data_IF_950074160660
#
_entry.id   IF_950074160660
#
_cell.length_a   1.000
_cell.length_b   1.000
_cell.length_c   1.000
_cell.angle_alpha   90.00
_cell.angle_beta   90.00
_cell.angle_gamma   90.00
#
_symmetry.space_group_name_H-M   'P 1'
#
loop_
_entity.id
_entity.type
_entity.pdbx_description
1 polymer ?
#
# COMPACT_ATOMS: atom_id res chain seq x y z
N UNK A 1 -9.32 0.00 -3.34
CA UNK A 1 -9.07 0.93 -2.47
C UNK A 1 -7.35 1.00 -2.51
N UNK A 2 -7.05 2.17 -2.38
CA UNK A 2 -5.31 2.51 -2.00
C UNK A 2 -5.17 2.85 -1.00
N UNK A 3 -4.20 2.52 -0.40
CA UNK A 3 -3.74 2.80 1.33
C UNK A 3 -2.14 3.43 -0.05
N UNK A 4 -1.92 4.73 1.30
CA UNK A 4 -0.68 5.64 0.59
C UNK A 4 -0.26 6.38 1.80
N UNK A 5 0.95 5.76 2.69
CA UNK A 5 1.77 6.35 4.08
C UNK A 5 2.84 7.06 3.40
N UNK A 6 2.82 8.34 3.74
CA UNK A 6 4.13 9.63 3.38
C UNK A 6 4.68 9.31 5.02
N UNK A 7 6.00 9.57 4.89
CA UNK A 7 6.49 9.98 6.40
C UNK A 7 7.13 11.35 5.48
N UNK A 8 6.95 12.36 6.59
CA UNK A 8 7.15 13.99 6.02
C UNK A 8 8.34 14.55 7.22
N UNK A 9 9.42 15.07 6.58
CA UNK A 9 9.90 15.66 7.63
C UNK A 9 11.10 17.00 7.13
N UNK A 10 10.51 18.00 7.59
CA UNK A 10 11.28 19.61 7.31
C UNK A 10 10.70 19.85 5.88
N UNK A 11 9.28 19.40 5.89
CA UNK A 11 7.93 19.71 4.63
C UNK A 11 8.78 18.94 3.41
N UNK A 12 9.51 18.42 3.54
CA UNK A 12 10.00 17.29 2.52
C UNK A 12 9.51 15.32 2.94
N UNK A 13 8.92 14.92 1.82
CA UNK A 13 8.85 13.64 2.04
C UNK A 13 9.94 12.88 1.95
N UNK A 14 10.23 11.95 2.90
CA UNK A 14 11.22 10.72 3.03
C UNK A 14 10.94 9.77 2.62
N UNK A 15 9.39 9.10 2.95
CA UNK A 15 9.10 7.72 3.12
C UNK A 15 7.97 7.52 2.33
N UNK A 16 7.98 6.67 1.11
CA UNK A 16 6.08 7.04 0.58
C UNK A 16 5.92 5.18 0.68
N UNK A 17 4.93 4.53 0.79
CA UNK A 17 4.37 3.27 0.84
C UNK A 17 3.63 3.37 0.24
N UNK A 18 2.88 2.64 -0.67
CA UNK A 18 1.23 2.04 -1.51
C UNK A 18 0.86 0.94 -1.57
N UNK A 19 -0.11 0.33 -1.16
CA UNK A 19 -0.77 -0.92 -1.31
C UNK A 19 -2.17 -0.42 -2.34
N UNK A 20 -2.41 -1.68 -3.45
CA UNK A 20 -3.36 -1.73 -3.99
C UNK A 20 -4.52 -2.57 -2.94
N UNK A 21 -5.21 -2.35 -2.78
CA UNK A 21 -6.34 -3.50 -1.65
C UNK A 21 -7.76 -3.76 -2.15
N UNK A 22 -8.46 -4.92 -2.24
CA UNK A 22 -9.17 -5.55 -2.74
C UNK A 22 -10.15 -5.83 -1.75
N UNK A 23 -11.49 -5.40 -1.28
CA UNK A 23 -11.98 -6.04 0.13
C UNK A 23 -13.18 -7.14 -0.63
N UNK A 24 -12.82 -8.17 -0.01
CA UNK A 24 -13.66 -9.04 0.21
C UNK A 24 -14.36 -9.53 1.17
N UNK A 25 -16.05 -9.60 0.87
CA UNK A 25 -17.15 -9.46 2.33
C UNK A 25 -17.33 -11.68 2.35
N UNK A 26 -16.66 -11.44 3.73
CA UNK A 26 -17.75 -13.00 4.04
C UNK A 26 -18.89 -13.06 3.82
N UNK A 27 -19.14 -14.25 4.04
CA UNK A 27 -20.95 -14.76 3.73
C UNK A 27 -21.70 -14.74 5.09
N UNK A 28 -21.18 -15.75 6.18
CA UNK A 28 -21.53 -16.44 6.64
C UNK A 28 -20.63 -16.55 8.50
N UNK A 29 -19.95 -17.26 7.93
CA UNK A 29 -18.40 -17.63 8.50
C UNK A 29 -17.23 -16.79 8.38
N UNK A 30 -16.29 -16.81 8.61
CA UNK A 30 -15.06 -15.92 8.31
C UNK A 30 -14.41 -16.81 7.36
N UNK A 31 -14.89 -17.18 6.00
CA UNK A 31 -14.90 -17.55 4.67
C UNK A 31 -14.99 -16.76 3.65
N UNK A 32 -13.84 -17.12 2.96
CA UNK A 32 -14.05 -15.88 1.90
C UNK A 32 -13.97 -16.86 0.41
N UNK A 33 -14.51 -16.63 -0.41
CA UNK A 33 -15.02 -17.82 -1.68
C UNK A 33 -14.32 -16.94 -2.80
N UNK A 34 -13.77 -17.45 -3.89
CA UNK A 34 -12.69 -16.86 -4.89
C UNK A 34 -13.21 -17.57 -6.17
N UNK A 35 -14.18 -18.70 -6.37
CA UNK A 35 -14.72 -19.91 -7.34
C UNK A 35 -16.13 -19.12 -8.12
N UNK A 36 -17.05 -17.93 -7.32
CA UNK A 36 -17.48 -17.68 -7.52
C UNK A 36 -17.52 -17.22 -9.32
N UNK A 37 -18.72 -17.45 -10.37
CA UNK A 37 -18.62 -17.40 -11.89
C UNK A 37 -19.53 -16.09 -12.08
N UNK A 38 -18.95 -15.79 -13.05
CA UNK A 38 -19.68 -14.36 -13.22
C UNK A 38 -20.39 -14.68 -14.68
N UNK A 39 -21.43 -14.18 -14.69
CA UNK A 39 -22.73 -14.65 -16.10
C UNK A 39 -21.84 -15.17 -17.28
N UNK A 40 -20.53 -14.75 -17.55
CA UNK A 40 -19.70 -15.32 -18.78
C UNK A 40 -19.21 -16.78 -18.31
N UNK A 41 -19.01 -17.15 -17.16
CA UNK A 41 -18.57 -18.20 -16.96
C UNK A 41 -17.24 -18.05 -16.26
N UNK A 42 -16.69 -16.76 -15.99
CA UNK A 42 -15.25 -16.46 -15.73
C UNK A 42 -15.26 -16.56 -14.22
N UNK A 43 -14.46 -16.47 -13.63
CA UNK A 43 -13.60 -16.24 -12.33
C UNK A 43 -13.31 -15.61 -11.48
N UNK A 44 -14.04 -13.94 -11.54
CA UNK A 44 -13.74 -12.76 -11.47
C UNK A 44 -12.44 -12.28 -10.19
N UNK A 45 -13.04 -13.04 -9.07
CA UNK A 45 -12.29 -12.96 -8.21
C UNK A 45 -10.60 -13.95 -7.84
N UNK A 46 -10.60 -14.75 -8.88
CA UNK A 46 -9.50 -15.29 -9.21
C UNK A 46 -8.37 -14.68 -10.10
N UNK A 47 -8.99 -13.84 -11.48
CA UNK A 47 -8.55 -13.22 -12.01
C UNK A 47 -8.24 -11.90 -11.40
N UNK A 48 -9.11 -11.05 -10.32
CA UNK A 48 -8.34 -10.16 -9.34
C UNK A 48 -7.75 -10.42 -8.63
N UNK A 49 -7.38 -11.76 -8.19
CA UNK A 49 -6.00 -12.08 -6.98
C UNK A 49 -4.98 -12.45 -8.01
N UNK A 50 -4.80 -12.98 -9.28
CA UNK A 50 -3.81 -13.26 -9.90
C UNK A 50 -2.73 -11.69 -10.16
N UNK A 51 -4.55 -10.79 -10.53
CA UNK A 51 -3.37 -9.38 -11.02
C UNK A 51 -3.38 -8.59 -9.84
N UNK A 52 -3.43 -8.83 -8.70
CA UNK A 52 -2.91 -8.26 -7.73
C UNK A 52 -1.87 -8.88 -6.81
N UNK A 53 -1.26 -10.40 -7.31
CA UNK A 53 -0.16 -11.11 -6.85
C UNK A 53 0.37 -11.13 -7.75
N UNK A 54 0.58 -10.35 -8.89
CA UNK A 54 1.77 -10.77 -10.11
C UNK A 54 1.72 -9.30 -10.64
N UNK A 55 1.23 -8.66 -10.41
CA UNK A 55 0.61 -7.05 -11.67
C UNK A 55 1.43 -7.30 -12.91
N UNK A 56 0.69 -8.22 -14.20
CA UNK A 56 0.80 -8.46 -15.33
C UNK A 56 0.74 -6.81 -16.11
N UNK A 57 1.18 -6.73 -16.89
CA UNK A 57 1.29 -5.62 -17.78
C UNK A 57 -0.67 -4.96 -18.14
N UNK A 58 -0.95 -3.82 -17.88
CA UNK A 58 -2.29 -3.24 -17.80
C UNK A 58 -2.45 -2.33 -17.67
N UNK A 59 -3.31 -1.49 -18.38
CA UNK A 59 -3.93 -0.60 -18.66
C UNK A 59 -5.31 0.16 -18.45
N UNK A 60 -5.50 1.23 -17.88
CA UNK A 60 -6.85 1.94 -17.54
C UNK A 60 -7.90 1.19 -19.03
N UNK A 61 -9.06 1.21 -18.56
CA UNK A 61 -10.42 0.93 -20.15
C UNK A 61 -11.25 2.06 -20.11
N UNK A 62 -11.97 2.01 -20.75
CA UNK A 62 -13.24 2.99 -20.87
C UNK A 62 -14.12 2.79 -19.63
N UNK A 63 -14.36 3.87 -19.16
CA UNK A 63 -14.98 4.07 -17.71
C UNK A 63 -13.92 3.90 -16.43
N UNK A 64 -12.73 4.37 -16.93
CA UNK A 64 -11.75 3.84 -15.29
C UNK A 64 -11.13 4.96 -15.39
N UNK A 65 -10.56 5.70 -13.84
CA UNK A 65 -9.62 6.70 -13.54
C UNK A 65 -8.14 6.12 -13.70
N UNK A 66 -8.22 4.79 -13.72
CA UNK A 66 -6.86 4.54 -14.21
C UNK A 66 -6.45 5.00 -15.68
N UNK A 67 -5.01 5.74 -15.82
CA UNK A 67 -4.85 6.58 -17.41
C UNK A 67 -4.86 5.36 -18.71
N UNK A 68 -4.88 5.35 -19.39
CA UNK A 68 -5.08 4.27 -20.68
C UNK A 68 -3.78 4.19 -20.97
N UNK A 69 -2.47 4.49 -20.66
CA UNK A 69 -1.18 3.98 -20.74
C UNK A 69 -0.55 2.62 -19.79
N UNK A 70 -0.13 2.11 -20.61
CA UNK A 70 0.51 0.53 -20.01
C UNK A 70 1.38 0.90 -18.96
N UNK A 71 1.00 -0.14 -17.48
CA UNK A 71 1.70 -0.39 -16.83
C UNK A 71 1.93 -1.49 -16.21
N UNK A 72 3.60 -1.25 -15.91
CA UNK A 72 3.99 -2.95 -15.51
C UNK A 72 4.33 -2.80 -14.33
N UNK A 73 3.91 -2.79 -12.34
CA UNK A 73 4.60 -2.59 -11.94
C UNK A 73 5.13 -3.76 -11.08
N UNK A 74 5.72 -3.41 -10.45
CA UNK A 74 6.85 -4.53 -9.62
C UNK A 74 6.59 -4.67 -8.01
N UNK A 75 6.16 -6.25 -8.00
CA UNK A 75 5.99 -6.40 -6.19
C UNK A 75 6.83 -7.10 -5.76
N UNK A 76 7.66 -5.73 -5.34
CA UNK A 76 9.08 -6.29 -4.83
C UNK A 76 9.33 -7.11 -3.79
N UNK A 77 8.39 -6.63 -2.65
CA UNK A 77 7.92 -7.10 -1.30
C UNK A 77 6.90 -7.76 -0.85
N UNK A 78 6.53 -8.64 -2.18
CA UNK A 78 4.71 -9.05 -2.23
C UNK A 78 4.01 -8.35 -1.26
N UNK A 79 4.10 -7.02 -0.86
CA UNK A 79 3.28 -5.97 -0.51
C UNK A 79 2.18 -4.89 -1.49
N UNK A 80 2.69 -4.99 -3.00
CA UNK A 80 1.64 -3.66 -3.62
C UNK A 80 0.37 -3.92 -3.98
N UNK A 81 0.06 -5.47 -3.46
CA UNK A 81 -1.54 -5.83 -3.82
C UNK A 81 -1.84 -6.90 -2.75
N UNK A 82 -3.01 -6.23 -2.50
CA UNK A 82 -3.23 -6.85 -0.65
C UNK A 82 -4.90 -7.04 -0.86
N UNK A 83 -5.53 -7.53 -0.31
CA UNK A 83 -7.07 -8.19 0.21
C UNK A 83 -7.15 -7.67 2.16
N UNK A 84 -8.20 -6.78 2.28
CA UNK A 84 -8.72 -6.44 2.74
C UNK A 84 -10.31 -7.67 3.05
N UNK A 85 -10.01 -8.68 4.07
CA UNK A 85 -10.69 -9.97 4.06
C UNK A 85 -11.93 -9.69 5.13
N UNK A 86 -12.65 -9.09 5.19
CA UNK A 86 -14.26 -8.44 6.02
C UNK A 86 -15.04 -9.24 6.48
N UNK A 87 -15.58 -9.82 7.54
CA UNK A 87 -15.97 -10.46 8.72
C UNK A 87 -16.63 -9.81 9.63
N UNK A 88 -17.97 -10.46 10.17
CA UNK A 88 -18.61 -10.08 11.17
C UNK A 88 -17.93 -10.70 12.85
N UNK A 89 -18.28 -9.92 13.36
CA UNK A 89 -18.97 -8.18 13.35
C UNK A 89 -18.47 -7.14 13.16
N UNK A 90 -17.62 -6.55 11.78
CA UNK A 90 -17.56 -5.46 11.08
C UNK A 90 -15.82 -5.26 11.59
N UNK A 91 -15.35 -6.40 11.78
CA UNK A 91 -13.72 -6.19 11.31
C UNK A 91 -13.19 -7.29 9.99
N UNK A 92 -11.88 -7.09 10.12
CA UNK A 92 -11.38 -7.58 8.44
C UNK A 92 -9.47 -7.93 8.90
N UNK A 93 -9.94 -8.87 8.23
CA UNK A 93 -8.43 -9.12 8.40
C UNK A 93 -7.63 -8.71 7.15
N UNK A 94 -6.13 -7.92 7.02
CA UNK A 94 -4.99 -8.05 5.90
C UNK A 94 -4.24 -8.83 5.73
N UNK A 95 -4.48 -9.30 4.55
CA UNK A 95 -3.25 -10.62 3.63
C UNK A 95 -2.97 -9.30 2.38
N UNK A 96 -1.61 -9.76 1.86
CA UNK A 96 -1.06 -9.48 0.65
C UNK A 96 -1.66 -10.70 -0.62
N UNK A 97 -1.75 -9.65 -1.62
CA UNK A 97 -2.56 -10.87 -2.54
C UNK A 97 -1.41 -12.11 -2.66
N UNK A 98 -0.05 -12.19 -2.88
CA UNK A 98 0.74 -13.39 -2.47
C UNK A 98 0.18 -14.56 -1.96
N UNK A 99 0.00 -13.82 -0.63
CA UNK A 99 -0.49 -14.80 0.58
C UNK A 99 -1.65 -15.54 0.71
N UNK A 100 -2.76 -14.54 -0.17
CA UNK A 100 -3.91 -15.26 -0.65
C UNK A 100 -3.40 -16.00 -1.60
N UNK A 101 -3.06 -16.27 -2.49
CA UNK A 101 -2.81 -17.47 -3.86
C UNK A 101 -2.22 -18.14 -3.08
N UNK A 102 -1.17 -18.35 -2.37
CA UNK A 102 -0.86 -19.46 -2.03
C UNK A 102 -1.51 -19.77 -0.78
N UNK A 103 -2.58 -19.41 0.16
CA UNK A 103 -3.35 -19.79 0.76
C UNK A 103 -4.32 -20.73 0.21
N UNK A 104 -4.92 -20.18 -0.86
CA UNK A 104 -5.77 -20.52 -1.84
C UNK A 104 -5.73 -21.74 -2.81
N UNK A 105 -4.37 -21.77 -3.22
CA UNK A 105 -4.15 -22.92 -3.85
C UNK A 105 -4.85 -23.48 -5.03
N UNK A 106 -5.23 -25.29 -4.57
CA UNK A 106 -6.67 -25.57 -5.15
C UNK A 106 -7.88 -25.15 -4.88
N UNK A 107 -7.99 -25.14 -3.51
CA UNK A 107 -9.26 -24.74 -2.95
C UNK A 107 -9.99 -23.65 -3.34
N UNK A 108 -11.48 -23.46 -3.35
CA UNK A 108 -12.26 -22.77 -3.52
C UNK A 108 -12.53 -21.34 -2.81
N UNK A 109 -11.94 -21.56 -1.57
CA UNK A 109 -12.18 -20.74 -0.09
C UNK A 109 -11.26 -20.53 0.51
N UNK A 110 -10.95 -19.60 1.38
CA UNK A 110 -10.18 -19.13 2.59
C UNK A 110 -10.64 -18.97 3.49
N UNK A 111 -10.03 -19.31 4.94
CA UNK A 111 -11.20 -19.40 5.88
C UNK A 111 -10.12 -18.32 6.56
N UNK A 112 -10.56 -17.52 8.14
CA UNK A 112 -9.35 -16.96 8.74
C UNK A 112 -8.19 -17.84 9.36
N UNK A 113 -8.69 -19.15 9.86
CA UNK A 113 -7.54 -20.07 10.31
C UNK A 113 -6.37 -20.34 9.92
N UNK A 114 -6.77 -20.06 8.18
CA UNK A 114 -5.18 -19.66 7.35
C UNK A 114 -4.74 -18.09 7.32
N UNK A 115 -5.06 -17.19 8.14
CA UNK A 115 -4.62 -15.41 8.07
C UNK A 115 -3.93 -15.78 9.01
N UNK A 116 -4.54 -16.46 10.40
CA UNK A 116 -3.82 -16.09 11.85
C UNK A 116 -2.71 -16.39 12.12
N UNK A 117 -1.81 -15.89 12.72
CA UNK A 117 -0.48 -16.87 12.87
C UNK A 117 -0.19 -18.50 13.07
N UNK A 118 0.25 -18.65 12.38
CA UNK A 118 1.16 -20.32 12.38
C UNK A 118 2.10 -19.86 13.42
N UNK A 119 2.47 -20.66 14.01
CA UNK A 119 3.80 -20.69 14.42
C UNK A 119 5.11 -20.84 13.12
N UNK A 120 4.30 -21.73 12.61
CA UNK A 120 5.53 -21.61 10.94
C UNK A 120 5.56 -21.08 10.16
N UNK A 121 5.15 -19.41 10.10
CA UNK A 121 5.20 -18.66 9.08
C UNK A 121 6.23 -17.42 10.35
N UNK A 122 7.48 -17.50 9.70
CA UNK A 122 8.09 -15.93 9.75
C UNK A 122 7.84 -15.37 8.83
N UNK A 123 7.39 -13.90 8.90
CA UNK A 123 7.42 -12.65 7.99
C UNK A 123 8.88 -12.77 7.68
N UNK A 124 9.71 -12.81 6.55
CA UNK A 124 10.88 -12.78 6.18
C UNK A 124 10.88 -10.78 6.42
N UNK A 125 11.39 -9.99 7.29
CA UNK A 125 11.59 -8.78 7.90
C UNK A 125 12.42 -8.60 6.26
N UNK A 126 12.31 -7.78 5.37
CA UNK A 126 13.38 -7.68 4.60
C UNK A 126 14.72 -6.85 5.22
N UNK A 127 15.49 -7.76 4.81
CA UNK A 127 17.11 -6.84 5.14
C UNK A 127 17.05 -5.93 3.83
N UNK A 128 17.34 -4.50 4.57
CA UNK A 128 17.75 -3.49 3.23
C UNK A 128 19.12 -3.80 3.21
N UNK A 129 19.73 -3.94 2.31
CA UNK A 129 20.95 -4.62 2.78
C UNK A 129 22.27 -3.57 2.91
N UNK A 130 21.53 -2.39 2.72
CA UNK A 130 22.56 -0.93 3.04
C UNK A 130 21.53 -0.07 3.62
N UNK A 131 22.11 0.38 4.79
CA UNK A 131 22.02 1.81 5.70
C UNK A 131 21.67 2.71 4.95
N UNK A 132 20.78 3.56 4.44
CA UNK A 132 20.61 4.75 3.40
C UNK A 132 21.39 5.63 3.88
N UNK A 133 22.08 5.22 5.25
CA UNK A 133 22.29 6.83 6.37
C UNK A 133 24.38 6.87 5.68
N UNK A 134 24.24 7.22 4.86
CA UNK A 134 25.52 8.22 4.74
C UNK A 134 25.56 9.90 4.92
N UNK A 135 24.39 10.07 5.72
CA UNK A 135 24.00 12.01 5.53
C UNK A 135 23.50 12.05 6.75
N UNK A 136 23.83 13.54 6.81
CA UNK A 136 23.90 14.30 8.54
C UNK A 136 22.51 14.40 9.07
N UNK A 137 21.54 15.10 8.00
CA UNK A 137 19.96 14.95 8.36
C UNK A 137 19.38 13.39 8.53
N UNK A 138 19.97 12.55 8.45
CA UNK A 138 19.29 11.01 8.72
C UNK A 138 19.27 10.83 9.66
N UNK A 139 20.66 11.11 10.82
CA UNK A 139 20.75 10.66 11.68
C UNK A 139 19.40 11.50 12.51
N UNK A 140 19.09 12.42 12.65
CA UNK A 140 18.29 12.94 14.01
C UNK A 140 16.60 12.05 12.88
N UNK A 141 16.67 12.31 11.60
CA UNK A 141 15.53 11.26 11.12
C UNK A 141 15.15 10.17 11.70
N UNK A 142 16.46 9.62 11.84
CA UNK A 142 16.62 8.14 12.54
C UNK A 142 16.42 7.96 14.10
N UNK A 143 16.67 8.86 14.52
CA UNK A 143 16.38 9.28 15.99
C UNK A 143 14.83 9.46 16.25
N UNK A 144 14.52 10.04 15.54
CA UNK A 144 13.09 10.91 15.74
C UNK A 144 11.75 9.67 15.34
N UNK A 145 12.47 8.74 13.79
CA UNK A 145 11.99 7.77 14.02
C UNK A 145 12.00 6.57 15.48
N UNK A 146 13.08 6.34 15.57
CA UNK A 146 13.04 5.43 16.77
C UNK A 146 12.32 5.96 17.59
N UNK A 147 12.45 7.23 18.38
CA UNK A 147 12.06 7.40 19.45
C UNK A 147 10.08 7.73 19.02
N UNK A 148 9.59 7.73 18.26
CA UNK A 148 8.09 7.77 17.58
C UNK A 148 8.00 5.98 17.96
N UNK A 149 8.38 4.76 17.34
CA UNK A 149 8.14 4.23 16.93
C UNK A 149 8.46 3.09 18.35
N UNK A 150 9.66 3.24 19.30
CA UNK A 150 9.54 2.51 20.05
C UNK A 150 9.59 3.26 21.57
N UNK A 151 8.91 4.00 21.79
CA UNK A 151 7.90 4.46 22.87
C UNK A 151 6.89 3.51 23.47
N UNK A 152 6.47 2.68 22.67
CA UNK A 152 5.78 2.16 23.88
C UNK A 152 6.36 0.40 24.45
N UNK A 153 5.69 0.62 25.27
CA UNK A 153 6.67 -0.60 26.21
C UNK A 153 6.55 -2.15 26.21
N UNK A 154 5.19 -2.51 25.54
CA UNK A 154 4.85 -3.59 25.68
C UNK A 154 5.12 -4.45 24.21
N UNK A 155 6.61 -4.44 23.74
CA UNK A 155 7.20 -5.28 22.40
C UNK A 155 8.33 -5.76 22.79
N UNK A 156 8.67 -6.81 22.90
CA UNK A 156 10.33 -7.68 23.17
C UNK A 156 10.16 -8.01 21.44
N UNK A 157 10.56 -6.96 20.90
CA UNK A 157 11.42 -7.07 19.69
C UNK A 157 12.75 -7.46 20.05
N UNK A 158 12.93 -8.42 19.33
CA UNK A 158 14.66 -9.35 19.34
C UNK A 158 15.31 -8.30 19.08
N UNK A 159 16.29 -7.85 20.27
CA UNK A 159 17.22 -6.68 19.92
C UNK A 159 18.44 -6.95 19.11
N UNK A 160 18.25 -8.26 18.42
CA UNK A 160 19.25 -9.18 17.76
C UNK A 160 19.18 -9.52 16.32
N UNK A 161 17.86 -8.82 15.90
CA UNK A 161 17.40 -8.85 14.65
C UNK A 161 17.98 -7.60 14.35
N UNK A 162 19.10 -7.50 13.22
CA UNK A 162 19.62 -6.45 12.54
C UNK A 162 18.11 -6.15 11.27
N UNK A 163 16.94 -5.98 11.71
CA UNK A 163 16.05 -5.52 11.00
C UNK A 163 16.03 -3.60 11.08
N UNK A 164 16.39 -2.99 9.96
CA UNK A 164 16.03 -1.65 10.18
C UNK A 164 14.61 -0.97 10.27
N UNK A 165 14.49 0.13 10.38
CA UNK A 165 13.62 0.84 11.13
C UNK A 165 12.33 0.09 10.24
N UNK A 166 10.85 0.28 11.44
CA UNK A 166 9.63 -0.23 11.06
C UNK A 166 9.19 0.54 10.13
N UNK A 167 9.39 1.72 8.92
CA UNK A 167 9.39 1.84 7.95
C UNK A 167 9.55 1.48 6.40
N UNK A 168 10.83 0.42 6.97
CA UNK A 168 11.59 -0.07 5.82
C UNK A 168 10.87 -1.47 6.03
N UNK A 169 10.21 -2.39 7.11
CA UNK A 169 9.67 -3.44 7.27
C UNK A 169 8.57 -4.06 6.40
N UNK A 170 8.20 -5.08 6.33
CA UNK A 170 7.16 -5.17 4.88
C UNK A 170 6.57 -6.31 5.99
N UNK A 171 5.02 -5.93 6.33
CA UNK A 171 4.19 -6.69 7.03
C UNK A 171 3.13 -7.08 5.86
N UNK A 172 2.81 -8.85 5.53
CA UNK A 172 2.04 -9.45 5.01
C UNK A 172 0.92 -9.75 5.40
N UNK A 173 -0.06 -9.70 6.46
CA UNK A 173 -1.19 -9.79 7.05
C UNK A 173 -0.99 -8.71 8.07
N UNK A 174 -2.34 -8.90 8.96
CA UNK A 174 -3.30 -8.37 10.26
C UNK A 174 -3.89 -9.51 10.17
N UNK A 175 -4.49 -9.91 11.34
CA UNK A 175 -5.39 -10.46 11.91
C UNK A 175 -7.12 -10.05 11.88
N UNK A 176 -6.55 -8.87 12.28
CA UNK A 176 -7.93 -7.91 12.51
C UNK A 176 -7.30 -6.24 12.38
N UNK A 177 -8.27 -5.39 12.28
CA UNK A 177 -8.50 -3.97 11.81
C UNK A 177 -7.59 -3.28 12.91
N UNK A 178 -7.03 -3.78 13.96
CA UNK A 178 -6.61 -3.18 15.13
C UNK A 178 -5.41 -3.22 14.96
N UNK A 179 -4.43 -4.73 14.73
CA UNK A 179 -3.28 -5.04 14.04
C UNK A 179 -2.97 -4.44 12.97
N UNK A 180 -3.63 -4.20 11.91
CA UNK A 180 -3.95 -3.34 10.85
C UNK A 180 -3.26 -1.90 10.84
N UNK A 181 -4.40 -1.39 11.79
CA UNK A 181 -4.07 -0.09 12.31
C UNK A 181 -2.37 0.30 12.31
N UNK A 182 -1.94 -0.40 13.35
CA UNK A 182 -1.20 -0.50 13.89
C UNK A 182 -0.07 -0.75 13.08
N UNK A 183 0.13 -1.70 12.44
CA UNK A 183 1.07 -2.37 11.50
C UNK A 183 1.28 -0.64 10.16
N UNK A 184 -0.03 -0.50 9.53
CA UNK A 184 -0.09 0.80 8.93
C UNK A 184 0.73 1.80 9.06
N UNK A 185 0.28 2.36 10.76
CA UNK A 185 0.55 3.27 10.83
C UNK A 185 2.11 3.48 11.43
N UNK A 186 2.18 2.38 11.45
CA UNK A 186 4.03 2.43 11.76
C UNK A 186 4.81 2.15 10.17
N UNK A 187 3.90 2.49 9.23
CA UNK A 187 5.01 2.48 8.23
C UNK A 187 4.97 0.80 7.17
N UNK A 188 4.33 -0.42 8.28
CA UNK A 188 4.93 -1.76 7.86
C UNK A 188 3.89 -2.54 6.80
N UNK A 189 2.93 -1.78 6.33
CA UNK A 189 2.27 -2.56 5.33
C UNK A 189 2.84 -1.02 3.88
N UNK A 190 2.62 -1.89 2.96
CA UNK A 190 2.53 -1.91 1.58
C UNK A 190 4.26 -1.43 0.66
N UNK A 191 3.99 -1.18 -0.55
CA UNK A 191 5.44 -1.24 -1.13
C UNK A 191 6.39 -0.30 -1.19
N UNK A 192 7.02 -0.24 -1.02
CA UNK A 192 8.04 1.47 -0.70
C UNK A 192 8.44 1.84 -2.34
N UNK A 193 7.45 3.02 -2.40
CA UNK A 193 7.40 3.68 -4.01
C UNK A 193 8.53 4.64 -3.61
N UNK A 194 9.17 5.18 -2.80
CA UNK A 194 10.09 6.56 -2.70
C UNK A 194 10.09 6.31 -1.21
N UNK A 195 12.07 6.28 -1.34
CA UNK A 195 12.33 6.81 0.20
C UNK A 195 14.23 7.94 -0.37
N UNK A 196 14.22 8.65 0.78
CA UNK A 196 15.09 9.72 0.42
C UNK A 196 15.67 9.88 -0.52
N UNK A 197 14.77 10.58 -1.14
CA UNK A 197 15.08 11.25 -2.87
C UNK A 197 15.18 10.21 -3.49
N UNK A 198 15.53 8.87 -3.72
CA UNK A 198 15.70 7.65 -4.57
C UNK A 198 13.92 6.80 -4.68
N UNK A 199 13.57 6.71 -5.89
CA UNK A 199 12.55 6.38 -6.03
C UNK A 199 12.85 4.90 -6.16
N UNK A 200 12.73 3.98 -4.85
CA UNK A 200 12.74 2.67 -5.06
C UNK A 200 11.66 1.44 -5.88
N UNK A 201 10.23 1.97 -6.25
CA UNK A 201 10.27 1.13 -7.11
C UNK A 201 8.90 1.94 -8.13
N UNK A 202 10.04 2.88 -8.98
CA UNK A 202 9.91 3.61 -10.15
C UNK A 202 8.39 3.32 -10.76
N UNK A 203 8.12 2.13 -11.38
CA UNK A 203 6.70 1.80 -12.14
C UNK A 203 5.36 2.26 -10.56
N UNK A 204 5.89 1.82 -9.41
CA UNK A 204 4.43 1.79 -8.36
C UNK A 204 4.37 3.44 -8.07
N UNK A 205 5.28 4.10 -8.06
CA UNK A 205 5.72 5.57 -8.01
C UNK A 205 5.31 5.84 -8.95
N UNK A 206 5.45 6.17 -10.13
CA UNK A 206 4.95 6.69 -11.55
C UNK A 206 3.55 6.44 -11.86
N UNK A 207 3.13 5.12 -11.36
CA UNK A 207 1.68 4.73 -11.81
C UNK A 207 0.74 5.73 -10.49
N UNK A 208 1.37 6.26 -9.17
CA UNK A 208 0.70 7.09 -8.04
C UNK A 208 0.35 8.24 -9.14
N UNK A 209 1.38 8.83 -9.01
CA UNK A 209 1.87 10.10 -9.79
C UNK A 209 0.81 10.66 -10.81
N UNK A 210 0.75 9.47 -12.31
CA UNK A 210 -0.24 9.38 -12.91
C UNK A 210 -2.11 9.56 -12.64
N UNK A 211 -2.03 9.11 -11.50
CA UNK A 211 -3.18 8.16 -11.16
C UNK A 211 -3.57 9.76 -10.31
N UNK A 212 -2.64 10.47 -9.22
CA UNK A 212 -3.10 11.54 -8.32
C UNK A 212 -3.11 12.69 -9.63
N UNK A 213 -2.62 12.59 -10.61
CA UNK A 213 -2.76 14.13 -11.67
C UNK A 213 -4.20 13.17 -12.54
N UNK A 214 -4.52 11.73 -13.12
CA UNK A 214 -5.77 11.92 -13.37
C UNK A 214 -7.13 12.05 -12.79
N UNK A 215 -6.94 12.41 -11.29
CA UNK A 215 -7.69 12.64 -10.01
C UNK A 215 -7.92 13.98 -10.10
N UNK A 216 -6.64 14.78 -10.52
CA UNK A 216 -7.11 16.49 -9.99
C UNK A 216 -7.58 16.90 -11.42
N UNK A 217 -7.41 16.67 -12.61
CA UNK A 217 -7.99 16.49 -13.51
C UNK A 217 -9.77 16.46 -13.56
N UNK A 218 -9.83 15.48 -12.92
CA UNK A 218 -11.43 15.08 -12.90
C UNK A 218 -12.17 15.74 -11.78
N UNK A 219 -11.66 15.94 -10.54
CA UNK A 219 -11.78 16.77 -9.83
C UNK A 219 -12.12 18.16 -10.43
N UNK A 220 -11.43 19.00 -11.08
CA UNK A 220 -11.26 20.12 -11.68
C UNK A 220 -12.42 20.50 -12.51
N UNK A 221 -12.69 19.37 -13.78
CA UNK A 221 -13.76 19.27 -14.46
C UNK A 221 -15.08 18.92 -13.42
N UNK A 222 -15.13 18.61 -12.85
CA UNK A 222 -15.96 18.40 -11.80
C UNK A 222 -16.58 19.19 -10.92
N UNK A 223 -15.66 20.55 -10.83
CA UNK A 223 -15.73 21.49 -9.94
C UNK A 223 -15.56 20.82 -7.99
N UNK A 224 -15.12 20.19 -8.23
CA UNK A 224 -14.98 19.16 -6.83
C UNK A 224 -14.29 19.71 -5.99
N UNK A 225 -14.30 20.99 -5.34
CA UNK A 225 -13.25 21.32 -4.16
C UNK A 225 -12.59 20.37 -2.80
N UNK A 226 -13.10 19.55 -2.82
CA UNK A 226 -12.71 18.44 -1.47
C UNK A 226 -11.73 17.47 -2.19
N UNK A 227 -12.07 16.69 -3.56
CA UNK A 227 -11.14 15.91 -4.30
C UNK A 227 -9.79 17.04 -4.68
N UNK A 228 -9.98 18.34 -5.12
CA UNK A 228 -8.80 19.59 -5.72
C UNK A 228 -8.13 19.20 -4.21
N UNK A 229 -8.57 19.49 -3.35
CA UNK A 229 -7.65 20.10 -1.65
C UNK A 229 -7.13 18.55 -1.26
N UNK A 230 -7.65 17.25 -1.44
CA UNK A 230 -6.89 16.28 -1.19
C UNK A 230 -5.47 16.06 -1.85
N UNK A 231 -5.45 16.11 -3.20
CA UNK A 231 -4.85 16.00 -4.53
C UNK A 231 -3.93 17.38 -3.96
N UNK A 232 -4.35 18.45 -3.35
CA UNK A 232 -3.03 19.44 -3.21
C UNK A 232 -2.70 19.16 -2.14
N UNK A 233 -3.02 18.42 -1.31
CA UNK A 233 -2.11 18.26 0.19
C UNK A 233 -1.91 16.89 0.26
N UNK A 234 -2.08 15.83 -1.06
CA UNK A 234 -0.51 15.17 -1.40
C UNK A 234 0.55 15.74 -2.03
N UNK A 235 0.21 16.63 -2.97
CA UNK A 235 1.79 17.33 -3.36
C UNK A 235 2.12 18.71 -2.86
N UNK A 236 1.83 18.44 -1.47
CA UNK A 236 2.20 20.10 -0.60
C UNK A 236 3.39 19.99 -0.34
N UNK A 237 3.97 18.40 0.29
CA UNK A 237 5.76 18.21 0.00
C UNK A 237 6.38 17.55 -1.26
N UNK A 238 7.58 17.91 -1.27
CA UNK A 238 8.35 17.82 -2.08
C UNK A 238 8.64 16.61 -2.05
N UNK A 239 8.71 15.67 -3.60
CA UNK A 239 9.76 14.55 -3.14
C UNK A 239 11.53 15.62 -3.62
N UNK A 240 12.35 14.97 -2.93
CA UNK A 240 13.64 15.54 -3.34
C UNK A 240 13.86 15.66 -4.80
N UNK A 241 14.97 16.70 -4.92
CA UNK A 241 15.27 17.72 -6.09
C UNK A 241 15.23 16.77 -7.23
N UNK A 242 14.43 17.34 -8.13
CA UNK A 242 14.41 16.40 -9.47
C UNK A 242 13.56 15.21 -10.05
N UNK A 243 12.80 14.95 -9.34
CA UNK A 243 11.47 13.96 -9.05
C UNK A 243 9.74 14.44 -9.85
N UNK A 244 9.95 15.01 -11.05
CA UNK A 244 8.43 15.45 -11.67
C UNK A 244 8.53 14.12 -13.06
N UNK A 245 7.08 13.70 -12.59
CA UNK A 245 6.74 12.45 -14.10
C UNK A 245 6.89 13.05 -14.85
N UNK A 246 6.96 12.31 -16.10
CA UNK A 246 6.88 12.64 -17.61
C UNK A 246 5.22 12.68 -17.23
N UNK A 247 4.83 13.22 -18.98
CA UNK A 247 3.49 13.65 -19.22
C UNK A 247 2.60 12.41 -18.85
N UNK A 248 1.28 13.27 -18.27
CA UNK A 248 0.26 12.35 -17.83
C UNK A 248 0.10 11.76 -19.59
N UNK A 249 -0.95 10.07 -18.92
CA UNK A 249 -1.47 9.88 -20.60
C UNK A 249 -3.19 10.06 -20.67
N UNK A 250 -3.80 9.86 -21.04
CA UNK A 250 -5.38 10.38 -21.60
C UNK A 250 -6.06 8.84 -21.07
N UNK A 251 -6.83 9.28 -20.11
CA UNK A 251 -7.90 8.77 -19.20
C UNK A 251 -9.06 9.03 -19.20
N UNK A 252 -10.30 8.21 -18.91
CA UNK A 252 -12.03 8.51 -18.84
C UNK A 252 -12.60 9.59 -17.88
N UNK A 253 -12.69 10.33 -18.27
CA UNK A 253 -13.22 11.50 -17.29
C UNK A 253 -14.47 11.29 -16.97
N UNK A 254 -15.23 10.47 -17.48
CA UNK A 254 -17.06 9.96 -16.92
C UNK A 254 -16.52 8.43 -16.23
N UNK A 255 -15.57 8.25 -16.17
CA UNK A 255 -15.14 6.45 -15.54
C UNK A 255 -15.04 6.74 -14.06
N UNK A 256 -15.30 5.12 -13.56
CA UNK A 256 -15.76 5.01 -12.35
C UNK A 256 -14.45 5.56 -11.11
N UNK A 257 -14.99 5.17 -9.44
CA UNK A 257 -13.97 5.82 -8.16
C UNK A 257 -13.02 4.89 -7.76
N UNK A 258 -12.39 5.47 -7.46
CA UNK A 258 -11.43 4.60 -6.26
C UNK A 258 -10.81 5.33 -5.15
N UNK A 259 -11.28 4.58 -4.27
CA UNK A 259 -11.32 5.36 -2.49
C UNK A 259 -8.97 5.04 -2.13
N UNK A 260 -9.20 5.86 -2.09
CA UNK A 260 -8.13 6.70 -1.80
C UNK A 260 -8.04 7.06 -0.01
N UNK A 261 -6.76 5.90 0.71
CA UNK A 261 -6.49 6.50 1.95
C UNK A 261 -5.11 7.10 2.12
N UNK A 262 -4.89 8.30 2.55
CA UNK A 262 -3.86 8.73 2.23
C UNK A 262 -3.08 9.00 4.04
N UNK A 263 -2.12 8.53 4.44
CA UNK A 263 -2.00 9.09 6.00
C UNK A 263 -0.58 10.02 5.78
N UNK A 264 -0.01 10.64 6.72
CA UNK A 264 0.94 11.35 6.57
C UNK A 264 1.39 11.22 7.83
N UNK A 265 2.43 10.83 8.30
CA UNK A 265 3.59 11.14 9.35
C UNK A 265 4.27 11.96 9.31
N UNK A 266 3.88 12.82 10.31
CA UNK A 266 5.04 14.61 10.37
C UNK A 266 5.50 14.17 11.39
N UNK A 267 7.10 13.89 11.14
CA UNK A 267 8.11 14.20 11.74
C UNK A 267 8.81 15.24 12.62
N UNK A 268 8.35 16.43 11.97
CA UNK A 268 8.30 17.63 12.11
C UNK A 268 7.53 18.84 13.28
N UNK A 269 6.68 18.62 13.44
CA UNK A 269 5.98 18.97 14.09
C UNK A 269 5.82 18.31 15.55
N UNK A 270 6.68 18.75 16.48
CA UNK A 270 6.51 18.14 17.75
C UNK A 270 7.73 18.39 18.41
N UNK A 271 8.64 20.01 18.22
CA UNK A 271 9.13 20.15 19.17
C UNK A 271 8.22 22.06 19.53
#
# INVERSE_FOLDING_TARGET
>A
MIFITSVIYNNRKYFEKLTITQFKRSTKRPEWYFNKKDKNGKYPDKEQLYLLARFPTFKGIGGSIIPMKEYSLSNYSNCLGSYGLLYKPGDFAFASAKIVEVFLGNSKNISIEHILPSTDFYEPLMFCPHPPFHFRDAEELWYKLCRHYFRKPFFPYPIFQNNFLPVIGNSSRSCNVHEFTEKYLRALIGELTFAYEFSYNQPAFQFLQDLMMAIRKKAQRERNDKIQNFVNSFYQHAYGEGQGGEGFGEFDYEGGGIGIIHTVINLGEGE
#
